data_IF_299248384066
#
_entry.id   IF_299248384066
#
_cell.length_a   1.000
_cell.length_b   1.000
_cell.length_c   1.000
_cell.angle_alpha   90.00
_cell.angle_beta   90.00
_cell.angle_gamma   90.00
#
_symmetry.space_group_name_H-M   'P 1'
#
loop_
_entity.id
_entity.type
_entity.pdbx_description
1 polymer ?
#
# COMPACT_ATOMS: atom_id res chain seq x y z
N UNK A 1 12.78 61.88 -30.60
CA UNK A 1 12.13 60.52 -31.09
C UNK A 1 13.37 59.43 -31.33
N UNK A 2 14.13 60.01 -31.53
CA UNK A 2 15.51 58.24 -31.22
C UNK A 2 15.94 58.33 -29.99
N UNK A 3 16.03 58.96 -29.08
CA UNK A 3 16.49 59.01 -27.82
C UNK A 3 14.82 58.16 -26.74
N UNK A 4 13.84 58.21 -26.77
CA UNK A 4 13.06 57.42 -26.07
C UNK A 4 13.07 56.07 -26.85
N UNK A 5 13.18 55.81 -28.43
CA UNK A 5 13.27 54.31 -28.63
C UNK A 5 14.79 53.65 -28.16
N UNK A 6 15.85 54.48 -27.89
CA UNK A 6 16.83 54.13 -27.32
C UNK A 6 16.92 53.06 -25.56
N UNK A 7 16.45 53.99 -25.09
CA UNK A 7 15.84 53.86 -23.62
C UNK A 7 14.89 52.78 -23.45
N UNK A 8 14.00 52.84 -24.38
CA UNK A 8 13.11 51.35 -24.59
C UNK A 8 13.50 50.48 -24.78
N UNK A 9 14.87 50.27 -25.89
CA UNK A 9 15.50 49.53 -26.54
C UNK A 9 16.59 48.77 -25.21
N UNK A 10 16.50 49.69 -24.15
CA UNK A 10 17.67 49.79 -23.20
C UNK A 10 17.13 48.57 -21.91
N UNK A 11 16.20 49.47 -21.57
CA UNK A 11 14.87 48.39 -20.51
C UNK A 11 14.39 47.10 -20.84
N UNK A 12 14.22 46.67 -22.12
CA UNK A 12 13.41 45.26 -22.70
C UNK A 12 14.69 44.49 -22.83
N UNK A 13 16.38 45.07 -22.74
CA UNK A 13 17.39 44.19 -23.13
C UNK A 13 17.69 43.76 -21.24
N UNK A 14 17.67 44.46 -20.31
CA UNK A 14 17.76 44.51 -19.12
C UNK A 14 16.63 43.57 -18.33
N UNK A 15 15.19 44.21 -18.60
CA UNK A 15 14.00 42.74 -18.77
C UNK A 15 14.19 41.60 -19.25
N UNK A 16 14.87 41.34 -20.49
CA UNK A 16 15.10 39.92 -21.03
C UNK A 16 16.33 39.24 -20.36
N UNK A 17 17.28 40.02 -20.27
CA UNK A 17 18.60 39.21 -19.06
C UNK A 17 17.52 38.84 -17.88
N UNK A 18 17.19 39.10 -16.91
CA UNK A 18 16.07 39.17 -16.07
C UNK A 18 15.31 37.56 -16.12
N UNK A 19 14.35 38.31 -16.96
CA UNK A 19 13.74 36.90 -17.02
C UNK A 19 14.43 35.41 -17.39
N UNK A 20 15.50 35.60 -18.33
CA UNK A 20 16.32 34.44 -18.69
C UNK A 20 17.18 34.23 -16.85
N UNK A 21 17.41 34.68 -16.56
CA UNK A 21 17.80 34.27 -14.91
C UNK A 21 16.62 33.74 -14.18
N UNK A 22 15.61 34.45 -14.03
CA UNK A 22 14.62 33.95 -13.19
C UNK A 22 13.56 32.85 -13.74
N UNK A 23 13.97 32.89 -15.09
CA UNK A 23 12.95 31.10 -15.45
C UNK A 23 14.66 30.16 -15.43
N UNK A 24 15.80 30.44 -15.58
CA UNK A 24 16.01 29.17 -15.33
C UNK A 24 16.29 28.73 -13.67
N UNK A 25 16.15 30.03 -12.86
CA UNK A 25 15.92 29.51 -11.28
C UNK A 25 15.08 27.82 -11.04
N UNK A 26 13.94 28.93 -11.56
CA UNK A 26 12.66 28.75 -11.31
C UNK A 26 12.60 26.58 -12.06
N UNK A 27 13.00 26.65 -13.35
CA UNK A 27 13.42 25.49 -14.02
C UNK A 27 13.73 24.43 -13.26
N UNK A 28 15.08 24.88 -12.38
CA UNK A 28 15.57 24.21 -11.41
C UNK A 28 14.55 23.41 -10.08
N UNK A 29 14.56 24.57 -9.75
CA UNK A 29 13.35 24.37 -8.30
C UNK A 29 12.67 22.89 -8.55
N UNK A 30 11.74 23.46 -9.25
CA UNK A 30 10.76 22.56 -10.40
C UNK A 30 11.17 21.01 -10.49
N UNK A 31 11.92 20.89 -11.06
CA UNK A 31 12.78 19.78 -10.86
C UNK A 31 12.85 18.89 -10.01
N UNK A 32 13.93 19.53 -9.14
CA UNK A 32 14.35 19.45 -7.68
C UNK A 32 13.29 19.03 -6.85
N UNK A 33 12.11 19.68 -6.89
CA UNK A 33 10.83 19.20 -6.01
C UNK A 33 10.34 18.01 -6.65
N UNK A 34 10.08 17.85 -7.79
CA UNK A 34 9.55 16.55 -8.54
C UNK A 34 10.58 15.51 -8.35
N UNK A 35 12.72 15.61 -8.18
CA UNK A 35 13.28 14.66 -8.13
C UNK A 35 13.20 14.20 -6.49
N UNK A 36 13.12 15.11 -5.54
CA UNK A 36 12.85 14.62 -4.24
C UNK A 36 11.47 14.11 -3.54
N UNK A 37 10.39 14.02 -4.32
CA UNK A 37 9.02 13.52 -4.30
C UNK A 37 9.44 12.38 -4.85
N UNK A 38 9.75 12.00 -5.98
CA UNK A 38 10.42 10.67 -6.50
C UNK A 38 11.18 10.15 -5.52
N UNK A 39 12.48 10.43 -5.16
CA UNK A 39 13.03 9.46 -4.53
C UNK A 39 12.65 9.07 -2.91
N UNK A 40 11.71 10.02 -2.40
CA UNK A 40 10.87 9.39 -1.44
C UNK A 40 9.53 8.94 -1.64
N UNK A 41 9.23 8.97 -2.63
CA UNK A 41 8.54 7.74 -3.28
C UNK A 41 9.13 6.24 -2.93
N UNK A 42 10.45 6.05 -4.15
CA UNK A 42 10.69 4.92 -4.60
C UNK A 42 11.73 4.83 -2.74
N UNK A 43 12.17 5.04 -2.14
CA UNK A 43 12.33 4.70 -0.64
C UNK A 43 11.15 4.35 -0.31
N UNK A 44 10.43 4.64 0.13
CA UNK A 44 8.83 4.34 0.79
C UNK A 44 8.47 2.81 -0.40
N UNK A 45 8.76 2.60 -1.60
CA UNK A 45 8.50 1.29 -2.09
C UNK A 45 9.00 0.37 -1.61
N UNK A 46 10.46 0.96 -1.80
CA UNK A 46 11.40 -0.09 -1.33
C UNK A 46 11.16 -0.70 0.34
N UNK A 47 11.02 0.31 0.84
CA UNK A 47 10.52 -0.10 2.38
C UNK A 47 9.30 -1.17 2.79
N UNK A 48 8.68 -0.86 1.78
CA UNK A 48 7.17 -1.92 1.88
C UNK A 48 7.32 -3.15 1.15
N UNK A 49 8.36 -2.96 -0.30
CA UNK A 49 8.90 -4.30 -0.59
C UNK A 49 9.72 -5.25 0.15
N UNK A 50 10.51 -4.75 1.13
CA UNK A 50 11.13 -5.25 2.17
C UNK A 50 10.49 -6.06 3.29
N UNK A 51 9.13 -5.31 3.71
CA UNK A 51 8.47 -6.00 4.48
C UNK A 51 8.01 -6.61 4.17
N UNK A 52 7.18 -6.73 2.93
CA UNK A 52 6.57 -8.06 2.13
C UNK A 52 7.33 -9.20 2.30
N UNK A 53 8.36 -9.22 1.85
CA UNK A 53 9.82 -9.99 1.52
C UNK A 53 10.14 -10.94 2.70
N UNK A 54 10.08 -10.12 4.27
CA UNK A 54 10.34 -10.39 5.14
C UNK A 54 9.22 -11.37 5.48
N UNK A 55 7.56 -10.99 5.76
CA UNK A 55 6.82 -11.73 6.09
C UNK A 55 6.80 -12.99 5.44
N UNK A 56 7.25 -12.69 4.11
CA UNK A 56 6.92 -14.03 3.01
C UNK A 56 7.97 -15.14 3.87
N UNK A 57 9.18 -14.68 4.65
CA UNK A 57 10.27 -15.38 4.93
C UNK A 57 9.34 -15.89 6.32
N UNK A 58 9.13 -15.47 6.97
CA UNK A 58 8.88 -15.85 8.34
C UNK A 58 7.70 -16.26 8.29
N UNK A 59 6.94 -16.36 7.10
CA UNK A 59 5.59 -17.30 7.01
C UNK A 59 6.13 -18.84 6.60
N UNK A 60 7.22 -18.64 5.67
CA UNK A 60 8.05 -19.97 4.89
C UNK A 60 8.51 -20.59 6.51
N UNK A 61 9.03 -19.85 6.73
CA UNK A 61 9.65 -20.32 8.52
C UNK A 61 8.60 -21.01 9.11
N UNK A 62 7.48 -20.62 9.68
CA UNK A 62 6.97 -21.05 10.27
C UNK A 62 6.07 -22.38 9.54
N UNK A 63 5.84 -22.11 8.54
CA UNK A 63 5.12 -23.53 8.08
C UNK A 63 6.30 -25.11 8.10
N UNK A 64 7.43 -24.53 7.40
CA UNK A 64 7.97 -25.66 7.88
C UNK A 64 8.71 -25.78 9.69
N UNK A 65 8.55 -24.92 10.42
CA UNK A 65 8.55 -25.33 11.81
C UNK A 65 7.27 -26.20 12.60
N UNK A 66 6.32 -25.46 11.60
CA UNK A 66 5.17 -26.54 12.79
C UNK A 66 4.73 -27.73 11.75
N UNK A 67 5.71 -28.08 10.55
CA UNK A 67 5.18 -29.15 9.96
C UNK A 67 4.74 -28.83 8.81
N UNK A 68 3.65 -28.06 8.72
CA UNK A 68 2.86 -27.74 7.55
C UNK A 68 2.95 -27.38 6.67
N UNK A 69 2.85 -28.27 5.17
CA UNK A 69 3.44 -27.69 3.87
C UNK A 69 1.53 -27.76 3.34
N UNK A 70 1.44 -26.57 3.26
CA UNK A 70 0.26 -25.89 2.11
C UNK A 70 0.40 -25.75 0.93
N UNK A 71 -0.11 -26.49 0.03
CA UNK A 71 -0.59 -26.43 -1.32
C UNK A 71 -0.32 -24.50 -1.29
N UNK A 72 0.07 -24.03 -2.56
CA UNK A 72 -0.23 -22.91 -2.90
C UNK A 72 -1.83 -22.39 -3.37
N UNK A 73 -2.40 -23.47 -3.62
CA UNK A 73 -3.42 -23.36 -4.30
C UNK A 73 -4.71 -23.39 -2.80
N UNK A 74 -3.83 -23.85 -1.46
CA UNK A 74 -4.78 -24.14 -0.46
C UNK A 74 -4.49 -22.81 0.44
N UNK A 75 -3.51 -22.58 0.01
CA UNK A 75 -3.36 -21.01 1.01
C UNK A 75 -3.85 -20.12 0.05
N UNK A 76 -4.41 -19.97 -0.98
CA UNK A 76 -4.68 -18.95 -1.52
C UNK A 76 -6.60 -19.53 -0.85
N UNK A 77 -6.78 -20.28 -1.37
CA UNK A 77 -8.32 -20.66 -1.00
C UNK A 77 -8.61 -20.21 0.56
N UNK A 78 -8.00 -21.16 1.25
CA UNK A 78 -7.96 -20.22 2.80
C UNK A 78 -7.60 -18.49 3.14
N UNK A 79 -6.84 -17.98 2.39
CA UNK A 79 -6.87 -16.86 2.63
C UNK A 79 -8.06 -15.75 1.61
N UNK A 80 -8.92 -16.45 0.94
CA UNK A 80 -10.32 -15.77 0.08
C UNK A 80 -11.11 -16.49 1.62
N UNK A 81 -11.40 -17.40 1.87
CA UNK A 81 -12.53 -17.67 2.83
C UNK A 81 -12.17 -16.50 3.97
N UNK A 82 -11.26 -16.41 4.51
CA UNK A 82 -11.03 -15.77 5.60
C UNK A 82 -11.40 -14.24 5.12
N UNK A 83 -10.69 -13.88 4.15
CA UNK A 83 -11.55 -12.27 3.65
C UNK A 83 -12.70 -12.39 3.77
N UNK A 84 -13.42 -13.25 3.08
CA UNK A 84 -15.12 -13.28 3.18
C UNK A 84 -15.42 -13.40 4.13
N UNK A 85 -15.15 -13.88 5.57
CA UNK A 85 -15.59 -14.37 7.07
C UNK A 85 -15.19 -13.34 7.33
N UNK A 86 -14.08 -12.08 7.25
CA UNK A 86 -13.74 -11.29 7.91
C UNK A 86 -14.30 -10.06 7.39
N UNK A 87 -15.22 -9.62 6.34
CA UNK A 87 -16.24 -9.02 5.39
C UNK A 87 -17.59 -9.71 5.89
N UNK A 88 -17.61 -10.11 7.08
CA UNK A 88 -19.22 -10.96 7.45
C UNK A 88 -19.91 -11.76 6.42
N UNK A 89 -19.78 -12.22 5.78
CA UNK A 89 -20.17 -12.86 5.19
C UNK A 89 -20.85 -14.00 5.95
N UNK A 90 -21.67 -14.65 5.83
CA UNK A 90 -22.50 -15.79 6.72
C UNK A 90 -21.71 -17.40 5.89
N UNK A 91 -21.56 -17.89 6.47
CA UNK A 91 -20.80 -19.31 6.43
C UNK A 91 -21.88 -19.95 4.90
N UNK A 92 -23.10 -20.01 4.95
CA UNK A 92 -23.61 -20.84 4.07
C UNK A 92 -23.14 -19.92 2.65
N UNK A 93 -23.35 -18.80 2.86
CA UNK A 93 -22.92 -17.25 1.25
C UNK A 93 -21.51 -17.86 1.15
N UNK A 94 -20.41 -18.57 2.21
CA UNK A 94 -18.98 -18.83 1.82
C UNK A 94 -19.10 -19.87 1.05
N UNK A 95 -19.59 -20.95 1.12
CA UNK A 95 -20.04 -21.95 0.58
C UNK A 95 -20.55 -22.27 -0.61
N UNK A 96 -21.27 -21.19 -0.61
CA UNK A 96 -21.94 -21.16 -2.44
C UNK A 96 -21.03 -20.45 -2.85
N UNK A 97 -20.62 -19.41 -2.54
CA UNK A 97 -19.65 -18.63 -3.40
C UNK A 97 -18.51 -19.90 -3.84
N UNK A 98 -17.68 -20.60 -2.95
CA UNK A 98 -16.80 -21.12 -3.20
C UNK A 98 -17.09 -22.87 -3.75
N UNK A 99 -18.43 -22.99 -3.96
CA UNK A 99 -19.01 -24.13 -4.15
C UNK A 99 -18.34 -25.43 -3.71
N UNK A 100 -18.15 -24.90 -2.46
CA UNK A 100 -17.79 -26.22 -1.34
C UNK A 100 -18.80 -26.92 -0.25
N UNK A 101 -18.60 -27.51 0.94
CA UNK A 101 -19.61 -27.64 1.86
C UNK A 101 -19.56 -26.88 3.12
N UNK A 102 -20.49 -26.25 4.01
CA UNK A 102 -20.42 -25.77 4.81
C UNK A 102 -19.27 -25.86 6.07
N UNK A 103 -19.50 -27.85 6.14
CA UNK A 103 -18.60 -28.04 6.86
C UNK A 103 -16.79 -27.82 6.80
N UNK A 104 -16.83 -27.93 5.29
CA UNK A 104 -15.65 -27.59 4.85
C UNK A 104 -15.33 -25.87 5.12
N UNK A 105 -15.69 -25.33 5.31
CA UNK A 105 -15.71 -23.77 5.56
C UNK A 105 -15.40 -23.52 6.77
N UNK A 106 -16.49 -24.21 7.59
CA UNK A 106 -16.44 -24.29 9.56
C UNK A 106 -14.94 -25.12 10.07
N UNK A 107 -14.57 -26.12 9.26
CA UNK A 107 -13.24 -26.64 9.58
C UNK A 107 -12.11 -25.61 9.37
N UNK A 108 -12.11 -24.89 8.16
CA UNK A 108 -11.10 -23.66 7.89
C UNK A 108 -11.05 -22.49 8.83
N UNK A 109 -12.37 -22.31 9.34
CA UNK A 109 -12.57 -21.01 9.69
C UNK A 109 -12.70 -21.14 11.57
N UNK A 110 -12.77 -22.28 11.91
CA UNK A 110 -12.48 -23.35 13.10
C UNK A 110 -11.59 -22.29 14.22
N UNK A 111 -10.21 -22.33 13.46
CA UNK A 111 -9.49 -21.81 14.67
C UNK A 111 -9.41 -20.41 14.51
N UNK A 112 -10.04 -20.05 13.74
CA UNK A 112 -10.45 -17.90 14.32
C UNK A 112 -11.98 -17.69 14.34
N UNK A 113 -12.74 -18.68 14.44
CA UNK A 113 -14.16 -18.35 15.27
C UNK A 113 -13.70 -18.54 17.17
N UNK A 114 -12.89 -20.03 17.11
CA UNK A 114 -12.76 -19.38 18.81
C UNK A 114 -11.88 -18.56 19.29
N UNK A 115 -11.05 -17.71 18.24
CA UNK A 115 -10.17 -16.44 18.75
C UNK A 115 -11.98 -15.42 19.08
N UNK A 116 -12.63 -15.22 17.93
CA UNK A 116 -13.26 -14.24 17.82
C UNK A 116 -14.31 -14.59 19.53
N UNK A 117 -14.49 -15.99 19.96
CA UNK A 117 -15.24 -15.80 21.23
C UNK A 117 -14.70 -15.34 22.72
N UNK A 118 -13.29 -15.33 22.58
CA UNK A 118 -12.66 -15.19 23.49
C UNK A 118 -12.25 -13.50 23.76
N UNK A 119 -12.00 -13.04 23.08
CA UNK A 119 -11.92 -11.66 22.90
C UNK A 119 -13.22 -10.33 23.03
N UNK A 120 -14.66 -11.33 22.73
CA UNK A 120 -15.62 -10.70 23.26
C UNK A 120 -15.70 -10.92 24.78
N UNK A 121 -15.05 -12.33 25.23
CA UNK A 121 -15.49 -12.49 27.00
C UNK A 121 -14.46 -11.23 28.09
N UNK A 122 -13.57 -10.80 27.02
CA UNK A 122 -12.48 -10.02 28.25
C UNK A 122 -13.36 -8.52 28.01
N UNK A 123 -13.95 -8.12 26.82
CA UNK A 123 -14.86 -7.03 26.66
C UNK A 123 -15.63 -6.47 27.90
N UNK A 124 -17.23 -8.15 28.22
CA UNK A 124 -18.19 -7.93 29.14
C UNK A 124 -17.95 -7.97 30.84
N UNK A 125 -16.51 -8.19 30.92
CA UNK A 125 -15.82 -8.63 32.42
C UNK A 125 -15.80 -7.32 33.31
N UNK A 126 -16.94 -6.31 33.61
CA UNK A 126 -17.03 -5.30 34.21
C UNK A 126 -18.10 -5.33 34.94
N UNK A 127 -18.59 -6.42 35.81
CA UNK A 127 -19.90 -5.97 37.19
C UNK A 127 -19.32 -6.20 38.25
#
# INVERSE_FOLDING_TARGET
MVWTLAILFAVSVVLLIISIFKTRNRAKEEQQELETVHLALMDEINHLKDGIQTLELEMEILEKEAGIQLSAFDKQFRLEVLDLYKRNYSIESIAGKKQVTQAEIEEILAPFMAAKNERSKVAGGNE
#
